data_IF_787369282886
#
_entry.id   IF_787369282886
#
_cell.length_a   1.000
_cell.length_b   1.000
_cell.length_c   1.000
_cell.angle_alpha   90.00
_cell.angle_beta   90.00
_cell.angle_gamma   90.00
#
_symmetry.space_group_name_H-M   'P 1'
#
loop_
_entity.id
_entity.type
_entity.pdbx_description
1 polymer ?
#
# COMPACT_ATOMS: atom_id res chain seq x y z
N UNK A 1 -26.73 -3.78 5.40
CA UNK A 1 -25.07 -4.27 6.04
C UNK A 1 -24.21 -2.75 6.11
N UNK A 2 -23.49 -2.46 7.51
CA UNK A 2 -22.74 -1.57 7.91
C UNK A 2 -21.63 -1.52 6.84
N UNK A 3 -20.93 -0.28 6.11
CA UNK A 3 -19.61 0.02 5.31
C UNK A 3 -18.92 -0.88 5.96
N UNK A 4 -18.43 -1.97 5.34
CA UNK A 4 -17.30 -2.50 5.78
C UNK A 4 -16.08 -1.42 5.42
N UNK A 5 -15.30 -0.85 6.57
CA UNK A 5 -14.76 -0.40 6.52
C UNK A 5 -13.03 -1.00 6.20
N UNK A 6 -12.49 -0.95 4.88
CA UNK A 6 -11.11 -1.65 4.81
C UNK A 6 -9.93 -0.49 5.24
N UNK A 7 -9.62 -1.25 6.51
CA UNK A 7 -8.60 -0.71 7.68
C UNK A 7 -7.15 -1.66 7.01
N UNK A 8 -6.06 -0.87 7.47
CA UNK A 8 -4.80 -1.48 7.29
C UNK A 8 -4.50 -2.28 8.81
N UNK A 9 -4.46 -3.48 8.84
CA UNK A 9 -3.44 -4.00 10.18
C UNK A 9 -2.13 -3.48 10.22
N UNK A 10 -1.44 -2.89 11.59
CA UNK A 10 0.38 -2.98 12.43
C UNK A 10 1.05 -3.49 11.15
N UNK A 11 0.73 -4.79 11.05
CA UNK A 11 2.01 -5.29 10.45
C UNK A 11 1.78 -5.04 8.27
N UNK A 12 0.63 -4.95 7.73
CA UNK A 12 0.44 -4.62 6.85
C UNK A 12 0.97 -3.20 6.35
N UNK A 13 1.24 -1.96 7.60
CA UNK A 13 1.16 -0.76 8.00
C UNK A 13 2.83 -0.96 7.98
N UNK A 14 3.81 -1.61 8.94
CA UNK A 14 5.12 -1.39 8.50
C UNK A 14 5.43 -2.29 7.36
N UNK A 15 4.91 -3.26 7.08
CA UNK A 15 5.28 -3.61 5.21
C UNK A 15 5.66 -2.65 4.10
N UNK A 16 4.21 -1.69 4.64
CA UNK A 16 4.17 -0.47 3.13
C UNK A 16 5.35 0.60 4.03
N UNK A 17 5.08 0.95 5.46
CA UNK A 17 6.44 1.59 5.18
C UNK A 17 7.80 1.03 4.84
N UNK A 18 7.71 0.00 5.35
CA UNK A 18 9.22 -0.73 4.57
C UNK A 18 9.49 -0.43 3.36
N UNK A 19 8.82 -0.83 2.96
CA UNK A 19 8.63 -0.82 0.72
C UNK A 19 8.73 1.15 0.77
N UNK A 20 8.03 1.51 1.59
CA UNK A 20 8.31 3.28 0.98
C UNK A 20 9.86 3.76 1.21
N UNK A 21 10.26 3.25 2.75
CA UNK A 21 12.00 3.66 2.71
C UNK A 21 12.70 3.13 1.41
N UNK A 22 12.60 2.08 1.21
CA UNK A 22 13.53 1.74 0.27
C UNK A 22 12.91 2.01 -1.14
N UNK A 23 11.42 2.37 -1.99
CA UNK A 23 11.23 2.38 -2.78
C UNK A 23 12.06 4.35 -2.90
N UNK A 24 11.55 5.21 -1.90
CA UNK A 24 11.81 6.52 -1.79
C UNK A 24 13.00 6.97 -2.24
N UNK A 25 14.03 6.06 -2.07
CA UNK A 25 15.80 6.37 -2.67
C UNK A 25 15.43 6.69 -3.75
N UNK A 26 14.91 5.60 -4.54
CA UNK A 26 15.18 5.23 -6.34
C UNK A 26 14.45 5.90 -7.02
N UNK A 27 12.45 6.11 -6.75
CA UNK A 27 11.44 6.41 -7.43
C UNK A 27 11.81 7.59 -7.80
N UNK A 28 11.81 8.26 -9.34
CA UNK A 28 11.86 9.80 -9.90
C UNK A 28 10.54 9.95 -9.69
N UNK A 29 9.22 8.99 -9.03
CA UNK A 29 8.01 9.81 -8.88
C UNK A 29 8.15 10.31 -7.28
N UNK A 30 8.73 9.99 -6.74
CA UNK A 30 8.83 10.59 -5.74
C UNK A 30 9.32 11.55 -5.11
N UNK A 31 8.81 13.21 -5.28
CA UNK A 31 9.83 14.10 -4.62
C UNK A 31 9.23 14.08 -3.24
N UNK A 32 9.84 14.51 -1.86
CA UNK A 32 9.36 15.11 -0.48
C UNK A 32 7.99 16.18 -0.94
N UNK A 33 7.99 16.89 -2.10
CA UNK A 33 7.11 17.67 -2.34
C UNK A 33 5.10 16.70 -2.57
N UNK A 34 5.73 15.91 -3.40
CA UNK A 34 4.00 15.00 -3.35
C UNK A 34 3.80 13.95 -2.25
N UNK A 35 4.58 13.69 -1.23
CA UNK A 35 4.40 13.39 -0.10
C UNK A 35 3.42 13.27 0.43
N UNK A 36 1.67 12.99 0.89
CA UNK A 36 0.91 12.48 1.35
C UNK A 36 -0.20 14.48 0.42
N UNK A 37 0.31 14.45 -0.48
CA UNK A 37 -0.74 15.49 -1.35
C UNK A 37 -1.26 15.06 -2.37
N UNK A 38 -3.23 15.37 -2.52
CA UNK A 38 -3.82 15.21 -3.51
C UNK A 38 -3.48 14.69 -4.94
N UNK A 39 -2.72 13.50 -5.24
CA UNK A 39 -1.64 13.15 -6.12
C UNK A 39 -0.48 12.87 -5.97
N UNK A 40 -0.46 11.88 -4.68
CA UNK A 40 0.45 10.72 -4.44
C UNK A 40 0.48 10.09 -5.32
N UNK A 41 2.56 9.87 -5.62
CA UNK A 41 2.55 8.77 -6.16
C UNK A 41 2.15 7.19 -5.66
N UNK A 42 1.66 6.87 -4.56
CA UNK A 42 1.05 6.03 -3.95
C UNK A 42 -0.44 5.45 -3.92
N UNK A 43 -0.96 4.24 -4.34
CA UNK A 43 -2.15 4.12 -4.77
C UNK A 43 -1.98 2.77 -3.23
N UNK A 44 -3.23 2.65 -2.97
CA UNK A 44 -3.19 1.36 -2.14
C UNK A 44 -4.67 0.67 -2.72
N UNK A 45 -4.43 -0.38 -3.06
CA UNK A 45 -5.42 -1.86 -3.80
C UNK A 45 -5.33 -2.67 -2.96
N UNK A 46 -7.07 -2.75 -2.62
CA UNK A 46 -7.70 -3.63 -1.77
C UNK A 46 -8.82 -4.32 -2.72
N UNK A 47 -8.10 -5.32 -2.73
CA UNK A 47 -9.01 -6.45 -3.49
C UNK A 47 -9.50 -7.65 -2.46
N UNK A 48 -10.85 -7.48 -2.77
CA UNK A 48 -11.94 -8.19 -1.74
C UNK A 48 -11.72 -9.65 -2.40
N UNK A 49 -11.58 -10.57 -1.98
CA UNK A 49 -11.75 -11.93 -2.29
C UNK A 49 -12.69 -13.30 -1.23
N UNK A 50 -13.22 -14.15 -1.62
CA UNK A 50 -14.08 -14.87 -0.81
C UNK A 50 -13.59 -15.69 0.29
N UNK A 51 -12.27 -15.39 0.42
CA UNK A 51 -11.43 -16.09 1.31
C UNK A 51 -10.61 -14.82 2.27
N UNK A 52 -10.74 -13.60 2.15
CA UNK A 52 -10.34 -12.75 2.85
C UNK A 52 -10.00 -11.35 1.71
N UNK A 53 -8.69 -10.69 1.96
CA UNK A 53 -9.10 -9.10 1.07
C UNK A 53 -7.48 -9.01 0.59
N UNK A 54 -6.85 -9.08 -0.31
CA UNK A 54 -5.69 -8.94 -0.65
C UNK A 54 -5.30 -7.36 -0.54
N UNK A 55 -4.14 -7.01 -0.10
CA UNK A 55 -3.78 -5.60 -0.31
C UNK A 55 -2.69 -5.20 -0.94
N UNK A 56 -2.31 -4.21 -1.83
CA UNK A 56 -0.94 -4.31 -2.77
C UNK A 56 -1.21 -2.74 -2.69
N UNK A 57 0.30 -2.22 -2.50
CA UNK A 57 0.72 -1.07 -3.09
C UNK A 57 1.39 -0.43 -3.91
N UNK A 58 1.21 0.71 -5.24
CA UNK A 58 1.79 0.63 -6.39
C UNK A 58 2.08 1.98 -6.43
N UNK A 59 2.83 1.92 -7.11
CA UNK A 59 3.80 3.57 -7.38
C UNK A 59 3.43 3.57 -8.87
N UNK A 60 3.23 5.11 -9.06
CA UNK A 60 2.90 5.98 -9.95
C UNK A 60 3.78 5.62 -11.18
N UNK A 61 5.53 5.49 -10.85
CA UNK A 61 6.37 4.79 -11.63
C UNK A 61 6.29 3.14 -12.13
N UNK A 62 5.48 2.68 -11.42
CA UNK A 62 4.96 1.11 -12.25
C UNK A 62 5.49 -0.07 -11.24
N UNK A 63 6.32 0.51 -10.24
CA UNK A 63 6.56 -0.36 -9.25
C UNK A 63 5.28 -0.73 -7.93
N UNK A 64 5.50 -1.58 -7.58
CA UNK A 64 3.98 -2.43 -6.60
C UNK A 64 4.67 -3.63 -5.62
N UNK A 65 3.99 -4.03 -5.13
CA UNK A 65 4.01 -4.94 -3.95
C UNK A 65 2.88 -5.43 -2.56
N UNK A 66 3.22 -6.49 -2.91
CA UNK A 66 1.97 -7.22 -2.39
C UNK A 66 2.10 -6.72 -0.57
N UNK A 67 1.30 -6.41 -0.16
CA UNK A 67 1.87 -6.25 1.56
C UNK A 67 0.77 -7.36 2.69
N UNK A 68 -0.03 -7.87 1.93
CA UNK A 68 -1.16 -8.50 2.59
C UNK A 68 -0.41 -9.53 3.75
N UNK A 69 -1.07 -9.54 4.38
CA UNK A 69 -0.49 -10.48 5.46
C UNK A 69 -1.46 -12.19 5.36
N UNK A 70 -1.42 -12.51 4.72
CA UNK A 70 -1.71 -14.05 4.18
C UNK A 70 -0.94 -15.19 5.30
N UNK A 71 -0.08 -15.06 5.83
CA UNK A 71 0.75 -15.73 7.27
C UNK A 71 -0.31 -15.37 8.08
N UNK A 72 -1.36 -15.28 8.22
CA UNK A 72 -2.16 -15.25 9.88
C UNK A 72 -3.29 -15.93 9.40
N UNK A 73 -3.60 -16.71 8.34
CA UNK A 73 -4.87 -17.48 8.01
C UNK A 73 -4.84 -18.88 8.79
#
# INVERSE_FOLDING_TARGET
MPPSTFTLNDKEMDNIRKWLEEHTKNCPCFEPKTAGWFGSPIHYVFTPSSIGTGVRIKCNCGAEADVGDYENL
#
